data_IF_672644886041
#
_entry.id   IF_672644886041
#
_cell.length_a   1.000
_cell.length_b   1.000
_cell.length_c   1.000
_cell.angle_alpha   90.00
_cell.angle_beta   90.00
_cell.angle_gamma   90.00
#
_symmetry.space_group_name_H-M   'P 1'
#
loop_
_entity.id
_entity.type
_entity.pdbx_description
1 polymer ?
#
# COMPACT_ATOMS: atom_id res chain seq x y z
N UNK A 1 13.22 -23.94 13.46
CA UNK A 1 14.65 -22.55 14.01
C UNK A 1 14.01 -21.95 14.75
N UNK A 2 15.01 -21.58 15.66
CA UNK A 2 14.67 -20.98 16.76
C UNK A 2 15.68 -19.71 16.47
N UNK A 3 15.03 -18.27 16.62
CA UNK A 3 15.55 -17.32 16.30
C UNK A 3 15.29 -16.31 17.26
N UNK A 4 16.34 -15.53 17.84
CA UNK A 4 16.67 -14.84 19.16
C UNK A 4 16.35 -13.15 18.90
N UNK A 5 15.58 -12.50 18.42
CA UNK A 5 16.08 -10.44 18.10
C UNK A 5 16.38 -10.31 19.79
N UNK A 6 17.29 -9.71 19.80
CA UNK A 6 17.57 -9.21 21.20
C UNK A 6 17.94 -7.87 21.38
N UNK A 7 17.48 -6.97 22.10
CA UNK A 7 17.69 -5.63 22.05
C UNK A 7 17.47 -4.49 21.45
N UNK A 8 16.30 -5.05 20.68
CA UNK A 8 15.38 -4.12 19.93
C UNK A 8 14.34 -3.19 20.75
N UNK A 9 14.21 -1.43 20.41
CA UNK A 9 12.75 -1.27 20.35
C UNK A 9 11.83 -1.89 19.70
N UNK A 10 10.88 -2.78 20.83
CA UNK A 10 10.16 -3.07 20.03
C UNK A 10 8.60 -1.81 19.84
N UNK A 11 8.49 -1.87 18.69
CA UNK A 11 7.32 -0.75 18.78
C UNK A 11 6.12 -1.50 17.87
N UNK A 12 4.91 -2.28 18.76
CA UNK A 12 3.89 -2.69 17.94
C UNK A 12 2.45 -2.16 18.49
N UNK A 13 1.85 -1.00 17.65
CA UNK A 13 0.74 -0.50 18.17
C UNK A 13 -0.14 -1.66 18.86
N UNK A 14 0.05 -2.74 18.04
CA UNK A 14 -1.63 -3.38 18.37
C UNK A 14 -1.73 -3.97 19.91
N UNK A 15 -0.66 -3.48 20.67
CA UNK A 15 -0.03 -3.90 21.82
C UNK A 15 0.16 -2.83 22.73
N UNK A 16 0.41 -1.66 22.38
CA UNK A 16 0.54 -0.87 22.77
C UNK A 16 2.06 -0.91 23.64
N UNK A 17 2.81 -1.03 22.88
CA UNK A 17 4.33 -1.81 23.19
C UNK A 17 5.32 -0.68 22.53
N UNK A 18 5.89 0.05 23.27
CA UNK A 18 7.14 0.66 22.89
C UNK A 18 8.02 0.66 23.93
N UNK A 19 9.00 -0.38 23.95
CA UNK A 19 9.70 -0.57 24.96
C UNK A 19 11.59 -1.52 24.19
N UNK A 20 12.55 -1.34 24.92
CA UNK A 20 13.82 -2.59 24.97
C UNK A 20 13.12 -3.92 25.06
N UNK A 21 13.12 -4.87 24.12
CA UNK A 21 13.05 -6.15 24.50
C UNK A 21 13.43 -7.35 23.21
N UNK A 22 13.40 -8.77 23.66
CA UNK A 22 13.62 -9.31 22.79
C UNK A 22 12.68 -9.87 21.95
N UNK A 23 12.49 -10.58 21.17
CA UNK A 23 11.64 -11.36 20.07
C UNK A 23 12.10 -12.64 19.93
N UNK A 24 11.38 -13.77 20.79
CA UNK A 24 11.40 -15.03 20.80
C UNK A 24 10.85 -15.81 19.45
N UNK A 25 11.36 -16.38 18.63
CA UNK A 25 10.52 -17.27 17.66
C UNK A 25 10.80 -18.22 17.02
N UNK A 26 9.87 -19.46 17.04
CA UNK A 26 10.53 -20.55 16.99
C UNK A 26 9.18 -21.34 15.61
N UNK A 27 9.65 -22.14 14.61
CA UNK A 27 9.00 -22.67 13.61
C UNK A 27 8.41 -21.32 13.04
N UNK A 28 8.01 -20.39 12.73
CA UNK A 28 7.78 -19.28 12.05
C UNK A 28 6.90 -18.49 12.40
N UNK A 29 6.42 -18.39 13.84
CA UNK A 29 5.68 -18.16 15.32
C UNK A 29 6.26 -17.34 15.98
N UNK A 30 5.87 -15.97 16.57
CA UNK A 30 6.56 -15.66 17.78
C UNK A 30 6.10 -16.34 19.10
N UNK A 31 7.08 -16.86 19.72
CA UNK A 31 6.58 -17.87 21.29
C UNK A 31 7.16 -16.93 22.59
N UNK A 32 7.83 -15.98 22.49
CA UNK A 32 8.19 -14.81 23.70
C UNK A 32 8.09 -13.47 23.15
N UNK A 33 7.85 -12.51 23.97
CA UNK A 33 8.07 -11.28 23.96
C UNK A 33 8.42 -10.88 24.84
N UNK A 34 9.77 -10.39 25.68
CA UNK A 34 9.95 -10.13 26.91
C UNK A 34 11.65 -9.55 27.45
N UNK A 35 11.73 -8.69 28.64
CA UNK A 35 13.24 -8.56 28.20
C UNK A 35 14.06 -10.02 28.75
N UNK A 36 15.28 -9.36 28.62
CA UNK A 36 16.25 -10.31 28.30
C UNK A 36 16.21 -11.85 28.72
N UNK A 37 15.31 -12.85 27.72
CA UNK A 37 15.33 -13.43 26.92
C UNK A 37 16.42 -14.36 27.31
N UNK A 38 16.43 -15.59 27.92
CA UNK A 38 17.30 -16.79 28.83
C UNK A 38 17.06 -17.78 27.42
N UNK A 39 17.19 -18.15 26.43
CA UNK A 39 16.60 -19.12 25.41
C UNK A 39 17.71 -19.49 24.80
N UNK A 40 18.29 -20.81 24.70
CA UNK A 40 19.32 -21.08 23.43
C UNK A 40 18.48 -21.25 22.40
N UNK A 41 19.19 -20.68 21.05
CA UNK A 41 18.70 -19.79 19.83
C UNK A 41 19.92 -20.80 18.66
N UNK A 42 18.78 -20.72 17.41
CA UNK A 42 19.86 -21.43 16.16
C UNK A 42 20.23 -19.78 15.71
N UNK A 43 19.34 -19.21 16.11
CA UNK A 43 20.55 -17.70 15.21
C UNK A 43 19.88 -16.37 16.35
N UNK A 44 20.88 -15.91 17.08
CA UNK A 44 20.69 -14.51 17.60
C UNK A 44 20.77 -13.67 16.65
N UNK A 45 19.58 -12.22 16.46
CA UNK A 45 20.26 -11.25 15.65
C UNK A 45 20.30 -10.02 16.90
N UNK A 46 21.17 -8.85 17.00
CA UNK A 46 20.84 -8.00 17.34
C UNK A 46 20.67 -6.99 17.19
N UNK A 47 19.70 -6.47 17.62
CA UNK A 47 19.10 -5.15 17.17
C UNK A 47 19.21 -3.74 18.18
N UNK A 48 20.52 -4.11 19.05
CA UNK A 48 20.57 -2.93 19.24
C UNK A 48 20.55 -1.58 18.93
N UNK A 49 20.03 -0.31 19.32
CA UNK A 49 19.72 0.67 18.74
C UNK A 49 19.03 0.82 17.44
N UNK A 50 17.67 -0.63 17.59
CA UNK A 50 17.01 -0.58 16.08
C UNK A 50 15.88 -0.62 16.78
N UNK A 51 14.69 -0.63 15.78
CA UNK A 51 12.91 -0.87 16.15
C UNK A 51 13.27 -1.81 15.36
N UNK A 52 12.54 -2.79 16.03
CA UNK A 52 11.41 -4.26 15.56
C UNK A 52 10.45 -3.65 16.11
N UNK A 53 9.54 -4.11 14.70
CA UNK A 53 7.91 -3.88 14.24
C UNK A 53 7.30 -4.76 14.24
N UNK A 54 5.74 -5.22 13.79
CA UNK A 54 5.57 -6.32 12.75
C UNK A 54 5.78 -5.35 11.13
N UNK A 55 5.95 -6.87 10.63
CA UNK A 55 6.23 -6.58 9.35
C UNK A 55 5.16 -5.67 8.75
N UNK A 56 5.67 -4.61 7.93
CA UNK A 56 4.91 -4.09 6.99
C UNK A 56 3.84 -4.60 6.09
N UNK A 57 2.62 -3.92 6.02
CA UNK A 57 1.44 -4.09 4.95
C UNK A 57 1.48 -3.11 4.24
N UNK A 58 1.36 -3.37 2.72
CA UNK A 58 1.03 -2.51 1.60
C UNK A 58 -0.02 -3.44 1.00
N UNK A 59 -1.43 -2.89 1.32
CA UNK A 59 -2.68 -3.33 0.54
C UNK A 59 -2.97 -2.55 -0.77
N UNK A 60 -2.44 -1.88 -1.26
CA UNK A 60 -2.35 -1.14 -2.88
C UNK A 60 -0.78 -1.42 -3.52
N UNK A 61 -1.00 -2.54 -4.54
CA UNK A 61 0.40 -2.83 -5.09
C UNK A 61 0.20 -3.32 -6.60
N UNK A 62 0.77 -3.04 -7.60
CA UNK A 62 0.55 -4.02 -9.07
C UNK A 62 2.08 -4.70 -9.17
N UNK A 63 1.52 -6.01 -9.25
CA UNK A 63 2.60 -6.75 -9.51
C UNK A 63 2.59 -7.37 -11.00
N UNK A 64 1.48 -6.75 -11.87
CA UNK A 64 1.24 -6.68 -13.99
C UNK A 64 1.33 -8.24 -13.97
N UNK A 65 1.31 -9.38 -12.74
CA UNK A 65 1.71 -10.82 -13.51
C UNK A 65 0.32 -11.31 -12.80
N UNK A 66 -0.53 -12.00 -13.64
CA UNK A 66 -0.41 -12.58 -15.34
C UNK A 66 -0.36 -11.27 -16.12
N UNK A 67 0.76 -11.50 -17.52
CA UNK A 67 0.62 -10.80 -18.79
C UNK A 67 1.12 -9.70 -18.99
N UNK A 68 1.43 -8.86 -17.96
CA UNK A 68 2.17 -7.38 -18.30
C UNK A 68 3.75 -7.66 -17.29
N UNK A 69 4.64 -9.10 -17.29
CA UNK A 69 5.46 -9.09 -16.41
C UNK A 69 6.49 -8.54 -17.47
N UNK A 70 6.73 -7.67 -18.62
CA UNK A 70 7.78 -6.69 -18.69
C UNK A 70 7.76 -5.42 -17.89
N UNK A 71 6.28 -5.32 -17.37
CA UNK A 71 6.42 -4.49 -16.09
C UNK A 71 7.10 -4.44 -14.81
N UNK A 72 6.51 -5.61 -14.54
CA UNK A 72 6.78 -5.95 -12.90
C UNK A 72 6.34 -8.01 -12.78
N UNK A 73 6.85 -8.35 -11.90
CA UNK A 73 6.69 -9.59 -11.89
C UNK A 73 6.22 -10.04 -10.45
N UNK A 74 5.63 -11.06 -9.96
CA UNK A 74 5.55 -11.49 -8.63
C UNK A 74 7.09 -11.70 -7.56
N UNK A 75 7.98 -12.10 -8.73
CA UNK A 75 9.27 -12.50 -7.99
C UNK A 75 9.75 -11.38 -7.80
N UNK A 76 9.91 -10.31 -8.93
CA UNK A 76 10.91 -8.99 -8.15
C UNK A 76 9.73 -7.78 -7.58
N UNK A 77 8.86 -8.02 -7.88
CA UNK A 77 7.91 -7.07 -6.71
C UNK A 77 7.52 -7.73 -5.60
N UNK A 78 7.79 -8.42 -5.30
CA UNK A 78 8.33 -9.07 -3.86
C UNK A 78 9.11 -9.27 -3.35
N UNK A 79 10.46 -9.07 -4.00
CA UNK A 79 11.59 -8.92 -3.77
C UNK A 79 12.15 -7.47 -3.34
N UNK A 80 11.30 -6.50 -4.67
CA UNK A 80 10.93 -4.83 -4.12
C UNK A 80 10.35 -4.51 -2.55
N UNK A 81 9.10 -5.41 -2.14
CA UNK A 81 8.53 -5.41 -0.91
C UNK A 81 10.07 -5.73 0.08
N UNK A 82 10.29 -6.83 0.19
CA UNK A 82 11.26 -7.32 1.37
C UNK A 82 11.89 -6.28 1.25
N UNK A 83 12.90 -5.37 0.01
CA UNK A 83 14.06 -4.68 0.41
C UNK A 83 12.98 -3.52 0.88
N UNK A 84 12.06 -3.03 0.63
CA UNK A 84 11.54 -1.82 1.90
C UNK A 84 11.07 -2.07 3.15
N UNK A 85 11.30 -3.05 3.61
CA UNK A 85 10.33 -4.17 5.00
C UNK A 85 8.95 -4.01 4.83
N UNK A 86 8.52 -4.75 3.64
CA UNK A 86 7.48 -5.13 3.41
C UNK A 86 7.00 -6.31 3.21
N UNK A 87 6.36 -6.94 4.33
CA UNK A 87 6.18 -8.61 4.94
C UNK A 87 4.75 -9.24 3.93
N UNK A 88 3.95 -8.42 3.80
CA UNK A 88 2.66 -8.43 3.09
C UNK A 88 2.29 -7.65 2.20
N UNK A 89 2.15 -8.08 0.69
CA UNK A 89 1.43 -7.23 0.04
C UNK A 89 0.35 -7.33 -0.68
N UNK A 90 -0.93 -6.76 -1.21
CA UNK A 90 -1.70 -7.27 -2.15
C UNK A 90 -1.65 -6.54 -3.54
N UNK A 91 -1.98 -7.39 -4.29
CA UNK A 91 -2.36 -7.16 -5.71
C UNK A 91 -3.39 -6.59 -6.21
N UNK A 92 -3.50 -5.51 -6.97
CA UNK A 92 -4.60 -5.06 -8.13
C UNK A 92 -4.48 -5.91 -9.17
N UNK A 93 -6.32 -6.09 -9.37
CA UNK A 93 -6.84 -6.86 -10.54
C UNK A 93 -6.89 -6.84 -11.74
N UNK A 94 -5.69 -5.54 -11.89
CA UNK A 94 -5.48 -4.77 -13.27
C UNK A 94 -4.42 -5.62 -14.40
N UNK A 95 -4.60 -7.01 -14.87
CA UNK A 95 -3.70 -7.84 -15.30
C UNK A 95 -4.11 -8.08 -16.46
N UNK A 96 -3.57 -9.40 -17.54
CA UNK A 96 -3.76 -9.76 -18.39
C UNK A 96 -3.86 -11.22 -18.90
N UNK A 97 -4.93 -12.30 -18.47
CA UNK A 97 -5.77 -11.67 -18.51
C UNK A 97 -6.48 -10.74 -16.64
N UNK A 98 -7.19 -9.99 -16.71
CA UNK A 98 -7.80 -9.46 -15.32
C UNK A 98 -8.34 -10.82 -14.45
N UNK A 99 -7.83 -10.21 -13.15
CA UNK A 99 -8.20 -11.35 -12.01
C UNK A 99 -10.01 -11.20 -11.73
N UNK A 100 -10.21 -11.94 -12.74
CA UNK A 100 -11.91 -11.61 -12.70
C UNK A 100 -12.82 -13.11 -12.26
N UNK A 101 -11.71 -14.17 -12.19
CA UNK A 101 -12.15 -15.72 -12.09
C UNK A 101 -11.22 -16.27 -11.01
N UNK A 102 -11.97 -17.06 -10.17
CA UNK A 102 -11.11 -17.70 -9.14
C UNK A 102 -9.41 -18.82 -10.05
N UNK A 103 -9.92 -19.06 -11.09
CA UNK A 103 -8.65 -19.79 -11.37
C UNK A 103 -7.21 -18.82 -11.82
N UNK A 104 -7.75 -17.75 -12.07
CA UNK A 104 -6.85 -16.84 -12.29
C UNK A 104 -6.28 -16.38 -10.43
N UNK A 105 -6.84 -15.92 -9.37
CA UNK A 105 -6.44 -16.16 -8.39
C UNK A 105 -5.69 -16.65 -7.56
N UNK A 106 -6.29 -18.45 -7.68
CA UNK A 106 -5.46 -19.76 -7.70
C UNK A 106 -4.43 -19.13 -8.09
N UNK A 107 -4.18 -18.92 -9.42
CA UNK A 107 -2.58 -19.28 -9.91
C UNK A 107 -1.80 -18.09 -9.26
N UNK A 108 -2.44 -16.93 -9.03
CA UNK A 108 -1.49 -16.39 -8.62
C UNK A 108 -1.10 -16.88 -7.03
N UNK A 109 -1.87 -17.31 -6.23
CA UNK A 109 -1.59 -17.57 -4.80
C UNK A 109 -0.56 -18.67 -4.90
N UNK A 110 -0.58 -19.57 -5.75
CA UNK A 110 0.39 -20.80 -5.92
C UNK A 110 1.51 -20.25 -6.27
N UNK A 111 1.57 -19.16 -7.32
CA UNK A 111 2.96 -18.85 -7.86
C UNK A 111 3.77 -17.70 -6.39
N UNK A 112 3.05 -17.06 -5.82
CA UNK A 112 3.34 -16.39 -4.75
C UNK A 112 3.62 -17.23 -3.77
N UNK A 113 2.85 -18.29 -3.30
CA UNK A 113 3.55 -19.20 -2.21
C UNK A 113 4.72 -19.78 -2.89
N UNK A 114 5.23 -20.00 -3.80
CA UNK A 114 6.36 -20.92 -4.49
C UNK A 114 7.34 -20.12 -4.87
N UNK A 115 7.28 -19.07 -5.11
CA UNK A 115 8.33 -17.82 -5.87
C UNK A 115 8.24 -17.11 -5.09
N UNK A 116 7.32 -16.07 -4.18
CA UNK A 116 7.55 -15.06 -3.55
C UNK A 116 8.02 -14.80 -2.47
N UNK A 117 8.82 -13.81 -2.04
CA UNK A 117 9.79 -13.46 -1.02
C UNK A 117 8.76 -13.02 0.21
N UNK A 118 7.73 -12.47 0.10
CA UNK A 118 6.98 -12.14 0.88
C UNK A 118 5.56 -12.30 0.68
N UNK A 119 4.37 -12.44 1.55
CA UNK A 119 2.92 -12.96 1.88
C UNK A 119 2.15 -12.43 0.26
N UNK A 120 1.66 -12.60 -0.36
CA UNK A 120 1.18 -11.78 -1.56
C UNK A 120 -0.64 -12.01 -1.34
N UNK A 121 -1.22 -11.18 -0.65
CA UNK A 121 -3.27 -11.83 -0.98
C UNK A 121 -3.28 -11.23 -2.49
N UNK A 122 -4.35 -11.55 -2.99
CA UNK A 122 -4.65 -11.48 -3.98
C UNK A 122 -6.31 -10.58 -4.19
N UNK A 123 -6.38 -9.01 -4.70
CA UNK A 123 -7.70 -8.78 -4.76
C UNK A 123 -8.47 -9.57 -5.84
N UNK A 124 -9.37 -9.61 -6.55
CA UNK A 124 -10.51 -10.10 -7.70
C UNK A 124 -10.72 -8.80 -8.04
N UNK A 125 -11.06 -8.56 -9.29
CA UNK A 125 -11.89 -7.86 -9.95
C UNK A 125 -13.46 -7.51 -9.69
N UNK A 126 -13.72 -6.74 -9.56
CA UNK A 126 -15.24 -6.32 -9.50
C UNK A 126 -16.32 -6.54 -10.23
N UNK A 127 -16.19 -5.85 -11.71
CA UNK A 127 -17.03 -5.96 -12.95
C UNK A 127 -15.56 -7.14 -13.54
N UNK A 128 -16.39 -7.62 -14.55
CA UNK A 128 -15.55 -8.91 -16.23
C UNK A 128 -14.91 -8.14 -17.14
N UNK A 129 -13.53 -8.08 -16.99
CA UNK A 129 -12.93 -7.60 -17.60
C UNK A 129 -11.83 -6.23 -17.30
N UNK A 130 -12.74 -5.50 -16.09
CA UNK A 130 -12.97 -4.23 -15.09
C UNK A 130 -13.74 -3.22 -16.36
N UNK A 131 -14.85 -3.54 -16.91
CA UNK A 131 -15.18 -2.85 -18.04
C UNK A 131 -16.63 -2.42 -17.18
N UNK A 132 -16.76 -2.42 -16.05
CA UNK A 132 -17.90 -1.68 -15.22
C UNK A 132 -19.30 -2.47 -15.74
N UNK A 133 -19.39 -3.14 -16.32
CA UNK A 133 -20.65 -3.52 -17.05
C UNK A 133 -21.50 -4.91 -16.62
N UNK A 134 -20.91 -6.13 -16.13
CA UNK A 134 -21.40 -7.17 -15.87
C UNK A 134 -20.18 -7.61 -14.31
N UNK A 135 -21.26 -7.89 -13.01
CA UNK A 135 -20.37 -8.76 -11.81
C UNK A 135 -19.06 -9.64 -12.23
N UNK A 136 -18.02 -9.68 -11.59
CA UNK A 136 -17.03 -10.97 -11.98
C UNK A 136 -17.86 -12.02 -11.13
N UNK A 137 -17.24 -13.12 -10.99
CA UNK A 137 -17.63 -14.02 -10.62
C UNK A 137 -17.11 -13.99 -8.75
N UNK A 138 -17.12 -13.21 -7.56
CA UNK A 138 -17.08 -12.30 -6.74
C UNK A 138 -16.98 -13.75 -5.40
N UNK A 139 -18.17 -15.01 -5.91
CA UNK A 139 -18.55 -15.40 -5.05
C UNK A 139 -17.14 -16.57 -4.54
N UNK A 140 -16.79 -17.45 -5.95
CA UNK A 140 -15.69 -17.87 -6.33
C UNK A 140 -14.42 -17.83 -5.76
N UNK A 141 -14.32 -16.19 -6.19
CA UNK A 141 -12.96 -15.73 -6.06
C UNK A 141 -12.58 -15.55 -4.48
N UNK A 142 -13.79 -15.34 -3.77
CA UNK A 142 -13.93 -15.17 -2.21
C UNK A 142 -13.15 -16.80 -1.51
N UNK A 143 -14.11 -17.92 -2.38
CA UNK A 143 -13.85 -19.10 -1.87
C UNK A 143 -12.80 -19.22 -1.74
N UNK A 144 -12.04 -19.31 -3.09
CA UNK A 144 -10.33 -18.84 -3.51
C UNK A 144 -9.55 -18.07 -2.89
N UNK A 145 -9.74 -17.16 -2.05
CA UNK A 145 -8.87 -16.61 -0.82
C UNK A 145 -8.71 -14.95 -1.20
N UNK A 146 -9.38 -14.53 -2.50
CA UNK A 146 -9.34 -13.37 -2.91
C UNK A 146 -9.80 -12.50 -1.30
N UNK A 147 -8.49 -11.67 -0.96
CA UNK A 147 -9.25 -10.58 -0.12
C UNK A 147 -9.74 -9.85 0.08
N UNK A 148 -9.86 -8.73 -1.22
CA UNK A 148 -10.86 -7.94 -1.54
C UNK A 148 -11.53 -7.99 -2.90
N UNK A 149 -12.15 -6.85 -3.20
CA UNK A 149 -12.54 -6.99 -4.79
C UNK A 149 -12.60 -5.34 -4.97
N UNK A 150 -11.93 -5.14 -6.25
CA UNK A 150 -11.80 -3.58 -6.79
C UNK A 150 -11.75 -3.58 -8.53
N UNK A 151 -12.27 -2.91 -9.13
CA UNK A 151 -11.79 -2.16 -10.71
C UNK A 151 -10.34 -1.35 -10.78
N UNK A 152 -9.22 -1.34 -9.51
CA UNK A 152 -8.49 -0.25 -9.58
C UNK A 152 -7.36 -0.36 -11.31
N UNK A 153 -7.57 1.24 -11.04
CA UNK A 153 -7.40 1.93 -12.13
C UNK A 153 -8.54 2.40 -13.05
N UNK A 154 -9.73 1.35 -12.57
CA UNK A 154 -10.90 2.24 -13.21
C UNK A 154 -11.82 2.04 -12.22
N UNK A 155 -13.10 3.54 -12.11
CA UNK A 155 -13.79 4.11 -11.28
C UNK A 155 -15.28 3.30 -11.97
N UNK A 156 -15.78 2.22 -10.89
CA UNK A 156 -16.93 1.54 -11.52
C UNK A 156 -18.25 2.61 -11.74
N UNK A 157 -18.63 3.19 -13.10
CA UNK A 157 -18.98 4.16 -13.24
C UNK A 157 -20.88 3.97 -13.07
N UNK A 158 -21.17 2.51 -13.13
CA UNK A 158 -22.23 2.44 -12.94
C UNK A 158 -22.94 2.26 -11.17
N UNK A 159 -23.60 3.13 -10.67
CA UNK A 159 -23.89 2.88 -9.65
C UNK A 159 -24.84 1.93 -8.94
N UNK A 160 -25.45 1.71 -9.94
CA UNK A 160 -26.27 0.45 -10.07
C UNK A 160 -25.33 -0.85 -9.74
N UNK A 161 -24.05 -1.47 -10.73
CA UNK A 161 -23.12 -2.06 -10.62
C UNK A 161 -22.64 -1.97 -8.96
N UNK A 162 -22.26 -1.23 -9.00
CA UNK A 162 -21.64 -0.75 -7.54
C UNK A 162 -22.44 -1.27 -6.50
N UNK A 163 -23.42 -0.80 -6.56
CA UNK A 163 -25.04 -1.33 -5.41
C UNK A 163 -25.02 -2.36 -5.09
N UNK A 164 -24.62 -3.08 -6.59
CA UNK A 164 -25.39 -4.89 -6.39
C UNK A 164 -23.80 -5.60 -5.68
N UNK A 165 -22.17 -4.86 -6.17
CA UNK A 165 -21.18 -5.34 -5.78
C UNK A 165 -21.31 -5.31 -4.12
N UNK A 166 -21.62 -4.20 -3.76
CA UNK A 166 -22.05 -3.66 -1.88
C UNK A 166 -22.65 -4.73 -1.83
N UNK A 167 -23.62 -5.06 -2.05
CA UNK A 167 -24.71 -6.42 -1.29
C UNK A 167 -24.11 -7.54 -1.38
N UNK A 168 -23.51 -8.05 -2.55
CA UNK A 168 -22.79 -9.26 -2.96
C UNK A 168 -21.59 -9.36 -1.89
N UNK A 169 -20.98 -8.88 -1.80
CA UNK A 169 -19.30 -8.92 -1.28
C UNK A 169 -19.82 -8.87 0.53
N UNK A 170 -20.93 -8.49 1.14
CA UNK A 170 -21.12 -8.43 2.40
C UNK A 170 -21.66 -10.20 2.91
N UNK A 171 -22.20 -10.44 1.94
CA UNK A 171 -22.29 -12.36 2.02
C UNK A 171 -21.32 -12.66 2.56
N UNK A 172 -19.98 -11.93 1.94
CA UNK A 172 -18.31 -12.99 2.38
C UNK A 172 -17.70 -12.26 3.33
N UNK A 173 -18.20 -11.08 3.87
CA UNK A 173 -17.60 -10.46 4.83
C UNK A 173 -15.84 -9.97 4.28
N UNK A 174 -16.38 -9.43 3.37
CA UNK A 174 -15.19 -8.89 2.08
C UNK A 174 -15.32 -7.19 1.72
N UNK A 175 -14.08 -6.87 1.68
CA UNK A 175 -14.35 -5.27 1.51
C UNK A 175 -14.25 -5.15 0.01
N UNK A 176 -15.00 -4.05 -0.07
CA UNK A 176 -15.30 -3.38 -1.53
C UNK A 176 -14.31 -2.34 -1.81
N UNK A 177 -13.19 -2.24 -2.84
CA UNK A 177 -12.34 -0.73 -2.72
C UNK A 177 -12.79 -0.52 -3.71
N UNK A 178 -12.83 1.02 -3.67
CA UNK A 178 -13.27 1.68 -5.04
C UNK A 178 -12.06 2.80 -5.09
N UNK A 179 -11.66 2.80 -6.72
CA UNK A 179 -10.64 4.18 -7.26
C UNK A 179 -11.63 4.78 -7.78
N UNK A 180 -11.56 6.07 -6.86
CA UNK A 180 -12.79 7.22 -6.74
C UNK A 180 -12.77 8.22 -7.39
N UNK A 181 -12.66 7.99 -8.82
CA UNK A 181 -12.23 9.42 -9.67
C UNK A 181 -13.74 9.37 -11.00
N UNK A 182 -14.80 9.92 -10.57
CA UNK A 182 -15.09 10.64 -11.97
C UNK A 182 -15.00 10.92 -13.10
N UNK A 183 -14.76 9.65 -14.21
CA UNK A 183 -13.98 9.37 -15.40
C UNK A 183 -14.24 10.51 -16.61
N UNK A 184 -15.85 11.18 -16.54
CA UNK A 184 -16.21 12.30 -17.54
C UNK A 184 -15.37 13.34 -17.02
N UNK A 185 -14.77 13.74 -15.55
CA UNK A 185 -14.30 14.80 -15.18
C UNK A 185 -12.46 14.94 -15.28
N UNK A 186 -12.33 13.36 -15.63
CA UNK A 186 -11.15 12.91 -16.21
C UNK A 186 -10.36 13.03 -16.97
N UNK A 187 -11.40 13.42 -17.79
CA UNK A 187 -11.32 12.62 -19.60
C UNK A 187 -10.01 13.50 -20.04
N UNK A 188 -9.06 14.67 -20.02
CA UNK A 188 -8.71 15.42 -20.87
C UNK A 188 -7.61 15.70 -19.89
N UNK A 189 -7.78 15.68 -18.49
CA UNK A 189 -6.53 15.90 -17.79
C UNK A 189 -5.27 14.86 -17.54
N UNK A 190 -4.17 15.61 -17.33
CA UNK A 190 -2.73 14.83 -16.81
C UNK A 190 -1.99 15.35 -15.54
N UNK A 191 -2.79 16.28 -15.03
CA UNK A 191 -2.11 16.15 -13.58
C UNK A 191 -3.30 17.21 -12.86
N UNK A 192 -3.13 17.41 -12.00
CA UNK A 192 -4.23 18.52 -10.79
C UNK A 192 -4.42 20.03 -11.24
N UNK A 193 -5.66 20.13 -11.35
CA UNK A 193 -6.22 21.67 -12.04
C UNK A 193 -5.43 22.42 -10.93
N UNK A 194 -5.06 23.28 -11.21
CA UNK A 194 -4.27 24.57 -10.20
C UNK A 194 -3.09 25.54 -10.78
N UNK A 195 -2.98 26.30 -9.92
CA UNK A 195 -1.93 27.17 -10.69
C UNK A 195 -1.00 26.35 -11.32
N UNK A 196 0.17 25.31 -10.89
CA UNK A 196 0.40 24.66 -11.99
C UNK A 196 0.30 24.65 -13.02
N UNK A 197 -0.96 23.80 -13.39
CA UNK A 197 -1.27 23.20 -14.54
C UNK A 197 -1.28 24.01 -15.30
N UNK A 198 -2.37 25.74 -15.26
CA UNK A 198 -2.05 26.78 -15.82
C UNK A 198 -0.96 27.30 -16.16
N UNK A 199 0.01 27.44 -15.41
CA UNK A 199 1.24 28.04 -16.14
C UNK A 199 2.23 27.09 -16.52
N UNK A 200 2.17 25.99 -16.82
CA UNK A 200 2.93 25.03 -17.60
C UNK A 200 2.02 24.76 -18.40
N UNK A 201 0.63 25.02 -18.93
CA UNK A 201 -0.28 24.40 -19.73
C UNK A 201 -0.57 22.64 -20.02
N UNK A 202 -0.27 22.22 -19.36
CA UNK A 202 -1.41 21.17 -19.31
C UNK A 202 -2.71 20.82 -18.79
N UNK A 203 -3.55 20.49 -19.42
CA UNK A 203 -4.66 20.00 -19.20
C UNK A 203 -5.09 19.82 -17.56
N UNK A 204 -5.66 20.20 -16.86
CA UNK A 204 -5.98 19.52 -15.43
C UNK A 204 -7.18 19.01 -15.23
N UNK A 205 -6.42 17.75 -13.96
CA UNK A 205 -8.40 17.01 -13.70
C UNK A 205 -8.32 17.98 -12.41
N UNK A 206 -9.77 18.40 -12.67
CA UNK A 206 -10.20 19.25 -11.20
C UNK A 206 -10.91 18.05 -10.22
N UNK A 207 -10.50 18.46 -8.57
CA UNK A 207 -10.27 17.62 -7.60
C UNK A 207 -11.45 17.25 -7.21
N UNK A 208 -13.41 17.79 -7.80
CA UNK A 208 -14.28 17.55 -7.68
C UNK A 208 -14.41 16.65 -8.03
N UNK A 209 -13.57 15.57 -9.52
CA UNK A 209 -13.84 14.55 -10.00
C UNK A 209 -13.36 13.23 -8.59
N UNK A 210 -12.35 13.28 -8.06
CA UNK A 210 -12.71 12.22 -6.76
C UNK A 210 -13.65 12.78 -5.51
N UNK A 211 -13.88 13.75 -5.47
CA UNK A 211 -14.87 14.27 -4.35
C UNK A 211 -16.38 13.59 -4.49
N UNK A 212 -16.62 14.12 -5.63
CA UNK A 212 -18.16 13.46 -6.65
C UNK A 212 -18.23 11.62 -5.88
N UNK A 213 -17.10 10.89 -6.72
CA UNK A 213 -17.01 9.34 -6.55
C UNK A 213 -16.84 9.20 -4.91
N UNK A 214 -16.22 9.64 -4.73
CA UNK A 214 -15.97 9.05 -3.26
C UNK A 214 -17.31 9.55 -2.51
N UNK A 215 -18.69 10.83 -2.53
CA UNK A 215 -19.29 10.76 -1.86
C UNK A 215 -20.76 9.90 -2.03
N UNK A 216 -20.50 9.24 -3.54
CA UNK A 216 -21.36 8.22 -4.06
C UNK A 216 -21.61 7.10 -3.10
N UNK A 217 -20.22 6.38 -3.29
CA UNK A 217 -19.68 5.79 -2.42
C UNK A 217 -19.95 5.19 -1.08
N UNK A 218 -19.67 6.52 -0.53
CA UNK A 218 -20.12 6.25 1.07
C UNK A 218 -21.38 6.47 1.78
N UNK A 219 -22.32 6.87 0.28
CA UNK A 219 -23.57 7.08 0.27
C UNK A 219 -24.22 5.39 0.04
N UNK A 220 -23.49 4.63 -0.73
CA UNK A 220 -23.98 3.14 -0.99
C UNK A 220 -23.26 2.51 -0.18
N UNK A 221 -21.94 2.88 0.90
CA UNK A 221 -21.79 2.08 2.03
C UNK A 221 -22.96 2.44 3.20
N UNK A 222 -23.28 2.98 3.23
CA UNK A 222 -24.31 3.76 4.56
C UNK A 222 -25.80 3.18 4.33
N UNK A 223 -26.25 3.21 2.66
CA UNK A 223 -27.45 2.39 2.31
C UNK A 223 -27.39 1.02 2.48
N UNK A 224 -25.92 0.28 2.40
CA UNK A 224 -25.78 -1.14 2.18
C UNK A 224 -25.66 -1.81 3.95
N UNK A 225 -24.77 -1.46 4.36
CA UNK A 225 -23.98 -1.01 5.37
C UNK A 225 -22.49 -1.79 5.14
N UNK A 226 -22.41 -2.08 3.89
CA UNK A 226 -21.18 -3.09 3.37
C UNK A 226 -20.00 -2.32 3.63
N UNK A 227 -18.73 -2.87 4.02
CA UNK A 227 -17.58 -2.04 4.27
C UNK A 227 -16.78 -1.89 2.33
N UNK A 228 -17.17 -0.45 2.53
CA UNK A 228 -16.29 0.20 1.42
C UNK A 228 -14.96 1.12 1.72
N UNK A 229 -13.61 0.60 0.87
CA UNK A 229 -12.37 1.29 1.16
C UNK A 229 -12.10 2.17 0.07
N UNK A 230 -12.49 3.36 0.37
CA UNK A 230 -11.49 4.20 -0.43
C UNK A 230 -10.43 4.33 -1.09
N UNK A 231 -9.41 4.14 -1.90
CA UNK A 231 -8.32 3.52 -2.17
C UNK A 231 -7.57 5.27 -2.57
N UNK A 232 -6.41 4.88 -2.12
CA UNK A 232 -5.26 6.34 -2.44
C UNK A 232 -5.69 7.61 -2.75
N UNK A 233 -6.83 8.06 -1.64
CA UNK A 233 -7.37 9.76 -1.23
C UNK A 233 -6.66 10.46 -1.24
N UNK A 234 -6.64 11.75 -2.32
CA UNK A 234 -5.87 12.79 -2.83
C UNK A 234 -6.50 14.06 -2.30
N UNK A 235 -7.56 13.99 -2.47
CA UNK A 235 -8.44 15.19 -2.11
C UNK A 235 -8.95 15.59 -0.98
N UNK A 236 -8.94 16.95 -0.71
CA UNK A 236 -9.12 17.17 1.14
C UNK A 236 -10.68 17.23 0.71
N UNK A 237 -11.69 17.59 0.10
CA UNK A 237 -12.91 17.47 -0.51
C UNK A 237 -13.65 16.37 0.21
N UNK A 238 -12.76 14.91 -0.77
CA UNK A 238 -12.80 13.88 -0.61
C UNK A 238 -12.70 13.01 1.15
N UNK A 239 -11.71 13.86 1.74
CA UNK A 239 -10.97 12.81 3.31
C UNK A 239 -12.40 14.05 4.33
N UNK A 240 -12.88 15.05 3.85
CA UNK A 240 -14.08 15.68 4.74
C UNK A 240 -15.40 14.66 4.76
N UNK A 241 -15.84 14.53 3.23
CA UNK A 241 -16.73 13.48 2.84
C UNK A 241 -16.81 12.42 4.01
N UNK A 242 -15.56 11.62 3.51
CA UNK A 242 -15.62 10.54 4.25
C UNK A 242 -15.04 10.47 6.23
N UNK A 243 -15.06 11.61 6.50
CA UNK A 243 -14.66 12.36 8.07
C UNK A 243 -16.35 12.40 8.24
N UNK A 244 -17.46 12.70 8.07
CA UNK A 244 -18.26 13.08 7.86
C UNK A 244 -19.09 11.53 7.85
N UNK A 245 -18.51 10.74 6.67
CA UNK A 245 -19.43 9.41 6.92
C UNK A 245 -19.11 8.61 8.33
N UNK A 246 -17.17 8.59 8.45
CA UNK A 246 -17.03 7.79 9.55
C UNK A 246 -18.12 8.29 10.75
N UNK A 247 -17.94 9.60 11.11
CA UNK A 247 -18.72 10.53 12.19
C UNK A 247 -20.09 9.82 12.42
N UNK A 248 -20.96 9.59 11.36
CA UNK A 248 -22.19 9.00 11.46
C UNK A 248 -22.01 6.90 11.57
N UNK A 249 -21.00 6.75 11.32
CA UNK A 249 -20.71 5.08 11.53
C UNK A 249 -21.03 4.62 10.33
N UNK A 250 -21.32 5.24 9.45
CA UNK A 250 -20.76 4.49 8.26
C UNK A 250 -19.69 3.56 8.01
N UNK A 251 -19.72 2.59 7.20
CA UNK A 251 -18.46 1.36 7.76
C UNK A 251 -17.95 1.79 6.11
N UNK A 252 -16.91 2.71 6.37
CA UNK A 252 -16.09 3.32 5.48
C UNK A 252 -14.55 3.32 5.79
N UNK A 253 -13.70 2.79 5.13
CA UNK A 253 -12.47 2.98 5.47
C UNK A 253 -11.63 3.65 4.09
N UNK A 254 -10.36 4.00 4.47
CA UNK A 254 -9.62 5.06 3.47
C UNK A 254 -7.99 4.54 3.76
N UNK A 255 -7.17 5.08 2.25
CA UNK A 255 -5.84 4.73 2.42
C UNK A 255 -5.40 6.27 2.03
N UNK A 256 -4.12 6.70 1.83
CA UNK A 256 -3.54 7.85 1.29
C UNK A 256 -1.88 7.27 1.03
N UNK A 257 -1.25 7.22 0.16
CA UNK A 257 0.09 7.07 -0.94
C UNK A 257 0.81 8.16 0.21
N UNK A 258 2.31 7.45 0.22
CA UNK A 258 3.13 7.87 0.43
C UNK A 258 3.26 9.09 -0.55
N UNK A 259 3.34 9.17 -1.50
CA UNK A 259 3.43 10.62 -2.60
C UNK A 259 2.41 11.41 -2.49
N UNK A 260 0.96 11.19 -1.84
CA UNK A 260 0.20 12.44 -2.01
C UNK A 260 0.27 13.09 -0.66
N UNK A 261 1.34 12.32 0.52
CA UNK A 261 2.10 12.48 2.36
C UNK A 261 2.91 13.51 1.82
N UNK A 262 3.56 14.00 0.38
CA UNK A 262 5.01 14.41 0.24
C UNK A 262 5.28 14.84 -0.83
N UNK A 263 4.25 14.49 -1.36
CA UNK A 263 4.39 15.55 -2.86
C UNK A 263 3.96 16.60 -3.28
N UNK A 264 3.99 17.46 -4.17
CA UNK A 264 3.01 18.44 -4.63
C UNK A 264 3.07 18.35 -6.26
N UNK A 265 1.88 19.03 -6.57
CA UNK A 265 1.90 19.55 -8.17
C UNK A 265 3.12 20.20 -8.90
N UNK A 266 3.64 20.34 -8.04
CA UNK A 266 5.08 21.54 -8.06
C UNK A 266 5.93 20.74 -8.83
N UNK A 267 6.00 19.28 -8.65
CA UNK A 267 6.83 17.90 -8.87
C UNK A 267 6.68 17.98 -10.56
N UNK A 268 5.40 18.15 -10.59
CA UNK A 268 5.15 18.37 -11.99
C UNK A 268 5.80 19.22 -13.09
N UNK A 269 6.33 20.29 -12.92
CA UNK A 269 6.59 21.50 -13.57
C UNK A 269 7.90 21.21 -14.50
N UNK A 270 8.27 20.30 -14.17
CA UNK A 270 9.41 19.54 -15.52
C UNK A 270 8.74 18.66 -16.34
N UNK A 271 7.45 18.28 -16.29
CA UNK A 271 7.29 17.85 -17.43
C UNK A 271 8.19 16.25 -16.89
N UNK A 272 8.03 15.73 -15.71
CA UNK A 272 8.83 14.31 -15.66
C UNK A 272 7.81 12.74 -15.18
N UNK A 273 7.62 12.28 -16.62
CA UNK A 273 6.96 11.53 -16.49
C UNK A 273 7.19 10.19 -15.16
N UNK A 274 7.92 10.88 -14.37
CA UNK A 274 8.23 9.65 -13.03
C UNK A 274 6.69 10.27 -11.90
N UNK A 275 6.42 11.71 -12.21
CA UNK A 275 5.23 12.25 -11.37
C UNK A 275 3.90 12.43 -11.96
N UNK A 276 4.00 11.38 -12.93
CA UNK A 276 2.52 11.14 -13.84
C UNK A 276 1.96 9.99 -12.77
N UNK A 277 0.73 10.04 -11.83
CA UNK A 277 -0.33 9.27 -11.21
C UNK A 277 -1.67 9.44 -11.31
N UNK A 278 -2.42 8.71 -11.02
CA UNK A 278 -3.77 8.63 -11.00
C UNK A 278 -4.50 8.50 -9.36
N UNK A 279 -5.10 8.86 -8.31
CA UNK A 279 -5.40 10.16 -8.70
C UNK A 279 -3.84 11.17 -8.44
N UNK A 280 -4.14 12.65 -9.45
CA UNK A 280 -2.93 13.26 -9.63
C UNK A 280 -2.09 14.01 -8.56
N UNK A 281 -0.68 14.44 -8.12
CA UNK A 281 -0.12 14.72 -7.23
C UNK A 281 -1.22 16.18 -7.12
N UNK A 282 -1.47 16.51 -5.60
CA UNK A 282 -2.27 17.70 -5.49
C UNK A 282 -1.44 18.84 -4.80
N UNK A 283 -2.28 19.97 -4.78
CA UNK A 283 -1.57 21.01 -4.37
C UNK A 283 -1.25 20.85 -2.75
N UNK A 284 -0.44 21.95 -1.88
CA UNK A 284 -0.28 21.83 -0.38
C UNK A 284 -1.20 21.50 0.22
N UNK A 285 -2.35 22.25 -0.10
CA UNK A 285 -3.40 22.17 0.80
C UNK A 285 -4.00 20.68 0.78
N UNK A 286 -4.51 20.49 -0.18
CA UNK A 286 -4.48 19.08 -0.32
C UNK A 286 -3.77 18.38 0.78
N UNK A 287 -2.30 17.99 -0.03
CA UNK A 287 -1.16 17.28 0.85
C UNK A 287 -1.52 17.40 2.78
N UNK A 288 -1.68 18.43 2.61
CA UNK A 288 -2.00 19.05 4.43
C UNK A 288 -3.01 18.06 5.06
N UNK A 289 -4.56 18.57 4.35
CA UNK A 289 -5.17 17.83 4.59
C UNK A 289 -5.09 15.89 4.62
N UNK A 290 -4.22 15.63 3.81
CA UNK A 290 -3.80 14.17 3.82
C UNK A 290 -2.95 13.56 5.21
N UNK A 291 -2.12 14.50 5.47
CA UNK A 291 -1.55 14.56 6.82
C UNK A 291 -2.26 14.65 7.99
N UNK A 292 -3.12 15.44 8.22
CA UNK A 292 -4.26 15.58 9.21
C UNK A 292 -5.34 14.96 8.88
N UNK A 293 -5.52 13.91 7.96
CA UNK A 293 -6.37 13.19 8.11
C UNK A 293 -6.28 11.72 8.83
N UNK A 294 -4.79 11.03 8.30
CA UNK A 294 -4.11 10.15 9.05
C UNK A 294 -3.93 10.41 10.41
N UNK A 295 -3.54 11.91 11.01
CA UNK A 295 -3.44 12.50 12.37
C UNK A 295 -4.74 11.73 13.27
N UNK A 296 -6.01 12.68 12.65
CA UNK A 296 -7.40 12.60 13.01
C UNK A 296 -8.23 10.96 13.36
N UNK A 297 -7.42 10.16 12.25
CA UNK A 297 -8.36 8.60 12.06
C UNK A 297 -9.02 8.60 10.55
N UNK A 298 -9.08 9.98 9.91
CA UNK A 298 -10.21 9.89 8.91
C UNK A 298 -9.01 8.64 8.01
N UNK A 299 -8.23 9.18 7.58
CA UNK A 299 -7.42 8.23 6.74
C UNK A 299 -6.68 7.02 8.09
N UNK A 300 -7.02 6.21 7.05
CA UNK A 300 -6.74 4.76 8.12
C UNK A 300 -5.45 4.08 7.29
N UNK A 301 -4.70 3.69 6.19
CA UNK A 301 -3.72 3.40 6.31
C UNK A 301 -3.04 4.52 5.20
N UNK A 302 -1.41 4.04 5.38
CA UNK A 302 -0.32 4.57 4.28
C UNK A 302 -0.15 3.42 3.19
N UNK A 303 -0.07 3.58 2.53
CA UNK A 303 0.23 2.68 0.82
C UNK A 303 1.06 3.16 0.16
N UNK A 304 1.51 2.14 -0.68
CA UNK A 304 2.56 2.54 -2.15
C UNK A 304 1.65 3.33 -3.04
N UNK A 305 1.09 2.72 -3.47
CA UNK A 305 0.11 2.34 -5.31
C UNK A 305 1.28 1.98 -5.88
N UNK A 306 2.22 1.09 -5.63
CA UNK A 306 3.60 0.25 -6.22
C UNK A 306 2.75 -0.14 -7.88
N UNK A 307 2.99 0.89 -8.78
CA UNK A 307 2.34 0.71 -9.99
C UNK A 307 3.81 0.83 -11.15
N UNK A 308 4.21 0.01 -10.89
CA UNK A 308 5.41 -0.33 -12.16
C UNK A 308 5.38 0.17 -13.87
N UNK A 309 5.68 0.71 -14.50
CA UNK A 309 6.08 0.67 -15.88
C UNK A 309 7.36 0.43 -16.85
N UNK A 310 7.60 -0.40 -17.60
CA UNK A 310 8.76 -0.64 -18.23
C UNK A 310 9.18 0.87 -18.48
N UNK A 311 10.88 0.92 -18.59
CA UNK A 311 11.01 2.47 -18.67
C UNK A 311 11.12 3.03 -20.19
N UNK A 312 10.56 2.36 -21.43
CA UNK A 312 10.36 2.84 -22.62
C UNK A 312 8.93 3.41 -22.41
N UNK A 313 7.93 3.13 -21.84
CA UNK A 313 6.82 3.46 -21.35
C UNK A 313 6.71 4.76 -21.19
N UNK A 314 7.72 5.05 -20.02
CA UNK A 314 7.76 6.32 -19.24
C UNK A 314 8.14 7.44 -20.10
N UNK A 315 9.73 7.01 -21.01
CA UNK A 315 10.71 7.73 -21.72
C UNK A 315 9.88 8.31 -23.03
N UNK A 316 8.42 8.90 -22.77
CA UNK A 316 7.56 9.57 -23.57
C UNK A 316 7.28 10.88 -23.40
N UNK A 317 6.64 11.48 -24.20
CA UNK A 317 6.33 13.04 -23.67
C UNK A 317 4.90 12.86 -22.30
N UNK A 318 5.00 13.56 -21.33
CA UNK A 318 3.87 13.64 -20.01
C UNK A 318 2.80 13.54 -20.70
N UNK A 319 1.82 13.78 -21.27
CA UNK A 319 0.42 13.50 -21.79
C UNK A 319 0.40 11.86 -22.27
N UNK A 320 1.66 11.52 -22.93
CA UNK A 320 1.65 10.25 -23.41
C UNK A 320 2.22 9.07 -22.48
N UNK A 321 2.42 9.40 -20.80
CA UNK A 321 3.21 8.82 -20.30
C UNK A 321 1.67 7.89 -19.44
N UNK A 322 1.88 6.53 -19.36
CA UNK A 322 0.81 5.79 -17.96
C UNK A 322 1.24 6.53 -16.72
N UNK A 323 -0.42 6.57 -16.25
CA UNK A 323 -0.11 6.64 -15.00
C UNK A 323 0.74 5.73 -13.94
N UNK A 324 1.79 5.88 -12.99
CA UNK A 324 2.11 5.00 -12.11
C UNK A 324 3.43 5.34 -11.80
N UNK A 325 4.56 4.70 -10.66
CA UNK A 325 5.15 5.01 -10.50
C UNK A 325 5.51 3.77 -9.40
N UNK A 326 7.41 3.04 -9.73
CA UNK A 326 7.29 2.44 -8.36
C UNK A 326 7.56 3.06 -6.72
N UNK A 327 7.08 2.67 -5.87
CA UNK A 327 6.88 2.80 -4.56
C UNK A 327 7.78 1.98 -3.47
N UNK A 328 7.55 0.61 -3.42
CA UNK A 328 8.06 -0.19 -2.44
C UNK A 328 9.10 -0.15 -1.45
N UNK A 329 10.09 0.25 -2.62
CA UNK A 329 11.94 0.19 -1.88
C UNK A 329 11.75 1.94 -1.43
N UNK A 330 10.85 2.64 -1.50
CA UNK A 330 11.46 4.38 -0.94
C UNK A 330 10.40 4.31 -0.06
N UNK A 331 8.95 3.79 0.31
CA UNK A 331 7.97 4.13 0.68
C UNK A 331 8.07 4.52 2.59
N UNK A 332 8.80 3.21 3.08
CA UNK A 332 9.24 3.75 4.58
C UNK A 332 10.45 4.79 4.94
N UNK A 333 11.33 4.95 4.28
CA UNK A 333 12.37 5.94 4.20
C UNK A 333 11.94 7.48 3.54
N UNK A 334 11.04 7.48 2.69
CA UNK A 334 10.30 8.80 2.57
C UNK A 334 9.66 9.18 3.49
N UNK A 335 8.61 8.22 4.33
CA UNK A 335 7.58 8.98 5.41
C UNK A 335 8.60 8.67 6.69
N UNK A 336 9.45 7.90 6.90
CA UNK A 336 10.64 8.59 7.79
C UNK A 336 11.11 9.70 7.99
N UNK A 337 11.53 10.27 7.04
CA UNK A 337 12.60 11.14 6.33
C UNK A 337 11.13 12.57 6.37
N UNK A 338 10.04 12.97 6.13
CA UNK A 338 8.93 13.34 5.78
C UNK A 338 7.88 14.12 6.64
N UNK A 339 7.84 12.81 7.39
CA UNK A 339 6.75 12.42 8.92
C UNK A 339 7.18 12.29 10.32
N UNK A 340 8.45 11.22 10.06
CA UNK A 340 9.30 11.05 11.80
C UNK A 340 10.28 11.97 11.78
N UNK A 341 11.01 12.34 10.99
CA UNK A 341 11.85 13.31 11.47
C UNK A 341 11.46 14.84 11.31
N UNK A 342 10.24 15.31 10.65
CA UNK A 342 9.85 16.49 11.39
C UNK A 342 9.32 16.70 12.39
N UNK A 343 9.13 15.51 12.90
CA UNK A 343 8.33 15.24 14.52
C UNK A 343 6.37 15.57 13.81
N UNK A 344 6.50 15.60 12.90
CA UNK A 344 5.01 15.12 12.30
C UNK A 344 4.06 14.13 12.80
N UNK A 345 5.05 12.99 12.92
CA UNK A 345 4.00 11.68 13.05
C UNK A 345 5.46 11.34 14.28
N UNK A 346 4.77 10.06 15.61
CA UNK A 346 5.44 9.30 16.24
C UNK A 346 5.59 8.01 14.99
N UNK A 347 7.03 7.65 15.63
CA UNK A 347 7.00 5.72 15.16
C UNK A 347 6.43 4.65 14.76
N UNK A 348 5.47 5.04 16.58
CA UNK A 348 4.43 4.22 16.62
C UNK A 348 3.06 4.27 15.78
N UNK A 349 2.63 5.73 15.23
CA UNK A 349 1.73 6.14 14.78
C UNK A 349 2.12 5.57 13.02
N UNK A 350 3.36 5.94 12.76
CA UNK A 350 3.70 5.25 11.44
C UNK A 350 3.95 3.30 11.45
N UNK A 351 4.02 2.82 12.24
CA UNK A 351 4.22 1.49 12.61
C UNK A 351 2.48 0.99 12.23
N UNK A 352 1.90 1.73 12.96
CA UNK A 352 0.02 1.54 12.87
C UNK A 352 -0.37 1.69 11.33
N UNK A 353 -0.01 2.92 11.39
CA UNK A 353 -0.76 3.39 9.83
C UNK A 353 -0.61 2.26 8.35
N UNK A 354 1.13 1.43 8.42
CA UNK A 354 2.06 1.29 7.67
C UNK A 354 1.60 -0.32 8.04
N UNK A 355 0.98 -1.05 9.38
CA UNK A 355 1.10 -2.47 9.50
C UNK A 355 -0.25 -2.65 9.86
N UNK A 356 -0.40 -2.46 11.47
CA UNK A 356 -1.56 -2.94 12.05
C UNK A 356 -2.95 -2.80 11.75
N UNK A 357 -2.90 -1.52 11.75
CA UNK A 357 -4.06 -0.81 11.01
C UNK A 357 -4.67 -0.87 9.49
N UNK A 358 -3.76 -1.57 8.53
CA UNK A 358 -3.97 -2.66 7.39
C UNK A 358 -4.27 -3.96 7.28
N UNK A 359 -3.84 -4.64 8.27
CA UNK A 359 -4.02 -5.82 8.50
C UNK A 359 -5.27 -5.72 9.47
N UNK A 360 -6.07 -5.14 10.22
CA UNK A 360 -7.66 -5.02 10.67
C UNK A 360 -8.18 -5.09 9.81
N UNK A 361 -8.32 -3.75 8.91
CA UNK A 361 -8.95 -3.58 7.65
C UNK A 361 -9.34 -4.69 6.79
N UNK A 362 -8.41 -5.64 6.59
CA UNK A 362 -8.73 -6.79 5.79
C UNK A 362 -8.86 -8.40 6.25
N UNK A 363 -8.82 -7.89 7.93
CA UNK A 363 -8.93 -9.06 8.82
C UNK A 363 -7.43 -9.83 8.20
N UNK A 364 -6.24 -9.48 7.88
CA UNK A 364 -5.06 -10.08 7.71
C UNK A 364 -4.51 -10.94 9.14
N UNK A 365 -3.95 -12.28 9.26
CA UNK A 365 -3.43 -12.73 10.52
C UNK A 365 -2.10 -12.29 10.44
N UNK A 366 -2.08 -10.99 10.80
CA UNK A 366 -0.50 -10.10 10.15
C UNK A 366 -0.59 -8.86 11.32
N UNK A 367 0.63 -7.95 11.33
CA UNK A 367 0.89 -6.57 12.06
C UNK A 367 0.47 -6.42 13.62
N UNK A 368 0.85 -7.66 14.14
CA UNK A 368 1.66 -7.83 15.40
C UNK A 368 2.55 -8.83 15.93
N UNK A 369 3.55 -8.49 16.97
CA UNK A 369 3.95 -9.47 17.31
C UNK A 369 3.76 -10.18 18.44
N UNK A 370 2.66 -10.44 18.79
CA UNK A 370 1.97 -10.76 20.16
C UNK A 370 2.32 -12.22 20.49
N UNK A 371 2.64 -12.88 21.06
CA UNK A 371 2.98 -14.84 21.10
C UNK A 371 1.66 -15.26 20.88
N UNK A 372 2.05 -15.98 19.56
CA UNK A 372 1.08 -16.79 18.56
C UNK A 372 0.91 -16.77 17.32
N UNK A 373 1.39 -14.96 17.22
CA UNK A 373 1.25 -14.53 15.26
C UNK A 373 2.32 -15.03 14.70
N UNK A 374 2.08 -15.11 13.57
CA UNK A 374 3.24 -15.45 12.62
C UNK A 374 4.41 -14.53 13.03
N UNK A 375 5.65 -14.70 12.33
CA UNK A 375 6.66 -14.46 12.64
C UNK A 375 7.13 -13.27 11.50
N UNK A 376 6.48 -12.21 11.10
CA UNK A 376 6.79 -11.25 10.47
C UNK A 376 7.26 -9.94 11.29
N UNK A 377 8.33 -9.48 10.87
CA UNK A 377 9.20 -8.64 11.25
C UNK A 377 9.97 -7.88 10.24
N UNK A 378 9.36 -6.32 10.45
CA UNK A 378 10.56 -5.62 9.77
C UNK A 378 11.63 -4.82 11.27
N UNK A 379 12.46 -4.84 11.12
CA UNK A 379 13.72 -4.42 11.38
C UNK A 379 14.28 -3.04 11.14
N UNK A 380 14.17 -1.77 11.48
CA UNK A 380 14.57 -0.43 10.86
C UNK A 380 15.66 0.39 11.88
N UNK A 381 16.41 0.98 10.95
CA UNK A 381 17.05 1.83 11.16
C UNK A 381 16.86 3.11 11.27
N UNK A 382 16.11 3.98 12.35
CA UNK A 382 15.36 5.12 12.03
C UNK A 382 16.54 6.18 11.69
N UNK A 383 18.09 6.01 11.72
CA UNK A 383 19.11 7.14 11.44
C UNK A 383 20.20 7.02 10.15
N UNK A 384 19.78 5.73 9.86
CA UNK A 384 20.31 5.37 8.45
C UNK A 384 20.07 6.09 7.42
N UNK A 385 21.31 7.15 7.37
CA UNK A 385 20.82 8.11 5.48
C UNK A 385 21.48 7.05 4.41
N UNK A 386 20.82 7.66 3.50
CA UNK A 386 21.09 6.93 2.08
C UNK A 386 19.91 7.80 1.07
N UNK A 387 20.64 7.78 0.06
CA UNK A 387 20.11 8.53 -1.35
C UNK A 387 19.29 7.38 -2.28
N UNK A 388 18.29 7.53 -2.58
CA UNK A 388 17.62 6.88 -3.57
C UNK A 388 18.00 6.94 -4.99
N UNK A 389 18.41 5.78 -5.14
CA UNK A 389 19.22 5.34 -6.25
C UNK A 389 18.76 4.08 -6.73
N UNK A 390 17.39 4.61 -8.26
CA UNK A 390 16.51 3.75 -8.66
C UNK A 390 17.45 2.56 -9.93
N UNK A 391 18.48 2.97 -9.86
CA UNK A 391 19.42 2.02 -10.72
C UNK A 391 19.85 0.52 -9.90
N UNK A 392 19.45 0.44 -8.12
CA UNK A 392 20.14 -0.45 -7.40
C UNK A 392 18.44 -1.19 -7.10
N UNK A 393 17.43 -0.59 -7.39
CA UNK A 393 16.04 -1.73 -7.22
C UNK A 393 15.43 -2.66 -7.99
N UNK A 394 14.96 -3.70 -6.71
CA UNK A 394 14.70 -4.96 -7.23
C UNK A 394 13.50 -4.89 -8.19
N UNK A 395 12.73 -4.49 -7.95
CA UNK A 395 11.39 -3.73 -8.95
C UNK A 395 11.82 -3.55 -10.45
N UNK A 396 11.11 -4.23 -11.60
CA UNK A 396 11.50 -4.33 -12.67
C UNK A 396 11.61 -3.01 -13.37
N UNK A 397 10.17 -2.08 -12.99
CA UNK A 397 9.56 -0.70 -13.41
C UNK A 397 10.27 0.07 -11.98
N UNK A 398 11.85 0.87 -12.85
CA UNK A 398 12.55 1.28 -11.62
C UNK A 398 11.54 2.85 -11.89
N UNK A 399 10.99 3.48 -12.49
CA UNK A 399 11.18 4.85 -12.69
C UNK A 399 9.79 5.41 -11.00
N UNK A 400 10.52 6.78 -10.72
CA UNK A 400 10.63 6.78 -9.38
C UNK A 400 10.77 8.33 -9.31
N UNK A 401 9.51 9.42 -8.89
CA UNK A 401 9.65 10.71 -8.59
C UNK A 401 10.97 10.83 -7.43
N UNK A 402 11.03 10.09 -6.59
CA UNK A 402 12.04 9.64 -5.58
C UNK A 402 13.42 9.77 -5.76
N UNK A 403 13.80 9.26 -6.63
CA UNK A 403 14.90 9.46 -7.46
C UNK A 403 16.26 10.31 -7.33
N UNK A 404 17.61 10.41 -6.11
CA UNK A 404 18.10 11.21 -6.05
C UNK A 404 17.52 11.68 -4.62
N UNK A 405 16.55 11.56 -3.95
CA UNK A 405 16.37 11.69 -2.66
C UNK A 405 17.22 11.62 -1.80
N UNK A 406 18.05 12.50 -1.15
CA UNK A 406 18.16 11.71 0.90
C UNK A 406 17.25 11.51 1.22
N UNK A 407 17.25 10.64 1.99
CA UNK A 407 16.38 9.71 3.01
C UNK A 407 16.85 9.45 4.53
N UNK A 408 16.46 9.35 5.27
CA UNK A 408 17.06 9.33 6.42
C UNK A 408 15.83 8.28 7.30
N UNK A 409 16.36 6.78 7.71
CA UNK A 409 15.55 5.96 8.09
C UNK A 409 15.23 5.34 7.14
N UNK A 410 16.03 3.70 7.35
CA UNK A 410 15.45 2.41 6.65
C UNK A 410 14.96 1.54 7.26
N UNK A 411 14.87 0.45 6.21
CA UNK A 411 14.71 -1.13 6.85
C UNK A 411 15.65 -1.37 6.68
N UNK A 412 16.93 -2.36 7.48
CA UNK A 412 17.65 -2.86 7.78
C UNK A 412 17.61 -4.70 7.58
N UNK A 413 16.61 -4.84 8.09
CA UNK A 413 16.25 -6.72 7.88
C UNK A 413 13.91 -6.95 7.67
N UNK A 414 14.60 -7.43 6.96
CA UNK A 414 12.65 -7.94 6.94
C UNK A 414 12.76 -9.61 7.36
N UNK A 415 11.74 -9.99 8.02
CA UNK A 415 11.40 -11.69 8.31
C UNK A 415 10.16 -11.86 7.57
N UNK A 416 9.93 -13.47 7.48
CA UNK A 416 8.90 -13.64 6.60
C UNK A 416 8.75 -15.03 7.40
N UNK A 417 7.09 -15.45 8.02
CA UNK A 417 7.28 -16.77 8.72
C UNK A 417 8.45 -17.15 9.53
N UNK A 418 8.99 -16.11 10.01
CA UNK A 418 10.21 -16.66 10.59
C UNK A 418 12.19 -16.55 10.30
N UNK A 419 11.98 -16.36 8.37
CA UNK A 419 13.06 -16.80 7.70
C UNK A 419 13.47 -14.71 7.44
N UNK A 420 14.74 -14.63 7.47
CA UNK A 420 14.92 -13.76 7.08
C UNK A 420 14.79 -13.28 5.92
N UNK A 421 14.27 -12.68 4.65
CA UNK A 421 13.94 -12.33 3.19
C UNK A 421 15.14 -11.29 2.85
N UNK A 422 15.41 -10.55 3.65
CA UNK A 422 16.71 -9.21 3.55
C UNK A 422 17.17 -9.30 5.04
N UNK A 423 18.78 -8.77 4.72
CA UNK A 423 19.46 -8.55 5.65
C UNK A 423 20.48 -7.69 5.08
N UNK A 424 20.86 -6.32 5.89
CA UNK A 424 21.69 -5.32 5.58
C UNK A 424 21.40 -4.90 4.33
N UNK A 425 20.05 -4.74 4.10
CA UNK A 425 19.60 -4.08 2.84
C UNK A 425 19.69 -4.85 1.92
N UNK A 426 20.54 -6.42 1.86
CA UNK A 426 20.16 -7.14 0.93
C UNK A 426 19.11 -8.32 0.98
N UNK A 427 18.41 -8.37 -0.01
CA UNK A 427 17.92 -9.37 0.01
C UNK A 427 18.02 -10.66 -0.30
N UNK A 428 17.80 -11.45 0.62
CA UNK A 428 18.51 -13.17 0.68
C UNK A 428 17.55 -14.03 -0.25
N UNK A 429 17.86 -15.16 -0.54
CA UNK A 429 17.33 -16.55 -0.79
C UNK A 429 16.48 -16.88 0.17
N UNK A 430 15.14 -17.67 -0.60
CA UNK A 430 13.94 -17.82 0.59
C UNK A 430 14.51 -19.40 1.59
#
# INVERSE_FOLDING_TARGET
>A
MKTLIKNGRVVDPSQNIDAVMDVLIEDGVVTALDKNIEAAADEVYDASGLVVAPGLIDVHTHLREPGLEAKEDIVTGTMAAAAGGVTTIACMPNTKPVVDNSIIVSGIKERAAREGYVHVEVIGAISKGEQGKELAELGDMAEKGAMAFSDDGHYVESTRLFLLAAKYVSAFDKVLISHSIEEELNHEGYMHEGAVSARIGVPGIPYISEDIAVARDCIIAEYTGAHVHIAHVASKGALDIIRRAKARGVNVTCEVTVHHLTLTDEACSNYSTATRVSPPLRSIDHVEACRQALKDGTADAIVTDHAPHAPEEKDVEFRYAPNGFTGLETSLGVILTELYHTGLFTINEIIDKMSTAPAHIFALNAGSLKVGSPADVTVIDLNKEWTVDNTKFYTRGNVTPFNGKHCKGKAVATMVAGKFVMRDGVVCGK
#
